data_IF_073022292473
#
_entry.id   IF_073022292473
#
_cell.length_a   1.000
_cell.length_b   1.000
_cell.length_c   1.000
_cell.angle_alpha   90.00
_cell.angle_beta   90.00
_cell.angle_gamma   90.00
#
_symmetry.space_group_name_H-M   'P 1'
#
loop_
_entity.id
_entity.type
_entity.pdbx_description
1 polymer ?
#
# COMPACT_ATOMS: atom_id res chain seq x y z
N UNK A 1 -13.33 29.86 26.62
CA UNK A 1 -12.55 30.56 25.78
C UNK A 1 -11.84 29.59 25.23
N UNK A 2 -12.21 28.84 23.69
CA UNK A 2 -11.19 28.05 23.26
C UNK A 2 -10.32 28.73 22.29
N UNK A 3 -9.01 28.53 22.89
CA UNK A 3 -7.91 29.83 22.68
C UNK A 3 -7.60 28.46 21.14
N UNK A 4 -8.05 29.48 19.79
CA UNK A 4 -7.39 28.76 18.53
C UNK A 4 -5.62 28.68 18.12
N UNK A 5 -5.71 27.20 18.50
CA UNK A 5 -4.22 27.07 18.12
C UNK A 5 -4.23 27.15 16.81
N UNK A 6 -2.94 28.92 16.37
CA UNK A 6 -2.79 29.13 14.96
C UNK A 6 -1.55 28.13 14.22
N UNK A 7 -2.21 27.77 13.17
CA UNK A 7 -1.64 26.94 12.40
C UNK A 7 -0.31 27.68 12.14
N UNK A 8 0.92 26.93 12.38
CA UNK A 8 1.92 27.27 11.95
C UNK A 8 2.17 26.98 10.39
N UNK A 9 2.33 27.74 9.52
CA UNK A 9 2.39 27.49 8.16
C UNK A 9 3.78 27.17 7.62
N UNK A 10 4.29 26.00 7.04
CA UNK A 10 5.13 24.98 6.64
C UNK A 10 6.37 26.78 5.93
N UNK A 11 6.82 26.79 6.68
CA UNK A 11 8.28 28.17 5.28
C UNK A 11 8.96 27.67 4.92
N UNK A 12 8.12 27.62 3.60
CA UNK A 12 9.09 27.16 2.24
C UNK A 12 9.19 28.15 1.79
N UNK A 13 10.58 28.71 1.52
CA UNK A 13 11.69 29.77 1.37
C UNK A 13 11.66 29.17 -0.19
N UNK A 14 11.16 29.40 -1.23
CA UNK A 14 11.13 29.60 -2.17
C UNK A 14 10.15 29.91 -3.78
N UNK A 15 10.64 30.08 -4.74
CA UNK A 15 9.98 30.49 -5.41
C UNK A 15 9.67 29.41 -6.39
N UNK A 16 9.53 28.06 -5.48
CA UNK A 16 9.81 26.53 -6.47
C UNK A 16 8.27 26.00 -6.81
N UNK A 17 8.07 24.82 -7.54
CA UNK A 17 7.17 24.07 -7.76
C UNK A 17 6.59 23.82 -6.15
N UNK A 18 6.78 23.40 -5.10
CA UNK A 18 6.50 23.14 -3.77
C UNK A 18 6.26 24.82 -2.88
N UNK A 19 6.02 25.96 -3.32
CA UNK A 19 6.39 26.83 -2.34
C UNK A 19 4.69 27.14 -2.26
N UNK A 20 3.48 26.38 -2.90
CA UNK A 20 2.18 27.10 -2.94
C UNK A 20 1.75 25.40 -2.13
N UNK A 21 2.52 24.10 -1.99
CA UNK A 21 1.52 23.53 -1.73
C UNK A 21 1.92 23.15 -0.04
N UNK A 22 0.40 22.77 0.10
CA UNK A 22 -0.24 22.29 1.46
C UNK A 22 -0.72 20.87 1.48
N UNK A 23 -0.07 20.12 2.53
CA UNK A 23 -0.64 18.73 2.77
C UNK A 23 -1.66 19.34 3.44
N UNK A 24 -2.21 20.43 4.26
CA UNK A 24 -3.84 20.14 5.16
C UNK A 24 -2.90 19.49 6.45
N UNK A 25 -4.48 18.92 6.52
CA UNK A 25 -4.24 17.95 7.97
C UNK A 25 -3.67 16.55 7.17
N UNK A 26 -3.20 15.97 6.29
CA UNK A 26 -2.73 14.80 5.75
C UNK A 26 -1.32 14.61 5.69
N UNK A 27 -1.07 13.37 6.32
CA UNK A 27 0.85 12.85 6.28
C UNK A 27 1.45 13.03 4.81
N UNK A 28 2.29 13.63 4.61
CA UNK A 28 2.89 14.25 3.64
C UNK A 28 4.88 13.63 3.97
N UNK A 29 5.28 13.16 3.52
CA UNK A 29 6.70 12.07 3.79
C UNK A 29 7.63 13.52 3.48
N UNK A 30 7.62 14.26 2.37
CA UNK A 30 8.49 15.20 1.88
C UNK A 30 8.73 16.69 3.26
N UNK A 31 7.42 16.65 3.80
CA UNK A 31 7.10 17.60 4.44
C UNK A 31 6.82 17.46 6.39
N UNK A 32 6.59 16.07 6.42
CA UNK A 32 6.37 15.55 7.75
C UNK A 32 5.80 16.47 8.60
N UNK A 33 5.60 16.74 9.81
CA UNK A 33 5.05 17.15 10.82
C UNK A 33 6.79 18.18 11.39
N UNK A 34 7.79 17.53 11.67
CA UNK A 34 9.01 18.16 11.71
C UNK A 34 9.89 18.30 10.41
N UNK A 35 9.58 18.11 9.41
CA UNK A 35 10.82 18.64 8.59
C UNK A 35 11.78 17.15 8.40
N UNK A 36 11.25 16.18 7.39
CA UNK A 36 11.92 14.75 7.69
C UNK A 36 13.63 15.67 6.85
N UNK A 37 14.38 14.85 7.40
CA UNK A 37 15.94 15.54 7.16
C UNK A 37 16.20 14.73 6.16
N UNK A 38 15.82 13.49 5.64
CA UNK A 38 16.20 12.54 5.09
C UNK A 38 15.02 12.71 3.43
N UNK A 39 14.33 13.66 3.78
CA UNK A 39 13.63 13.77 2.39
C UNK A 39 14.11 15.32 1.59
N UNK A 40 14.69 16.05 2.71
CA UNK A 40 15.42 17.54 1.56
C UNK A 40 15.90 17.51 0.65
N UNK A 41 16.26 16.30 0.28
CA UNK A 41 17.25 16.66 -0.90
C UNK A 41 16.77 16.08 -2.19
N UNK A 42 15.46 15.16 -2.00
CA UNK A 42 14.02 14.86 -3.09
C UNK A 42 13.43 16.14 -2.98
N UNK A 43 12.84 16.73 -2.10
CA UNK A 43 12.08 17.91 -2.17
C UNK A 43 12.55 19.31 -2.50
N UNK A 44 14.02 19.26 -1.84
CA UNK A 44 15.07 20.40 -3.32
C UNK A 44 15.27 20.23 -4.73
N UNK A 45 15.34 18.83 -4.83
CA UNK A 45 15.39 18.97 -6.55
C UNK A 45 13.54 18.96 -6.84
N UNK A 46 12.46 18.21 -6.42
CA UNK A 46 11.43 18.44 -6.59
C UNK A 46 10.53 19.81 -7.11
N UNK A 47 11.44 20.78 -6.14
CA UNK A 47 10.86 22.10 -6.13
C UNK A 47 11.57 22.67 -7.30
N UNK A 48 12.51 22.34 -7.70
CA UNK A 48 13.23 22.99 -9.01
C UNK A 48 13.03 22.56 -10.37
N UNK A 49 11.49 21.43 -10.25
CA UNK A 49 11.07 20.89 -11.08
C UNK A 49 10.10 21.62 -11.94
N UNK A 50 9.94 21.50 -13.27
CA UNK A 50 8.85 22.36 -13.92
C UNK A 50 7.43 21.48 -13.43
N UNK A 51 6.19 22.35 -13.09
CA UNK A 51 4.91 21.44 -13.31
C UNK A 51 4.49 20.91 -14.49
N UNK A 52 4.42 21.48 -15.65
CA UNK A 52 4.32 21.49 -16.65
C UNK A 52 4.98 20.13 -17.51
N UNK A 53 5.75 20.30 -17.33
CA UNK A 53 6.85 18.83 -18.04
C UNK A 53 6.60 17.64 -16.72
N UNK A 54 6.37 17.75 -15.33
CA UNK A 54 5.89 16.92 -14.63
C UNK A 54 4.54 16.41 -15.03
N UNK A 55 3.61 17.15 -14.98
CA UNK A 55 2.19 16.64 -15.95
C UNK A 55 2.45 16.07 -17.12
N UNK A 56 3.03 16.68 -17.84
CA UNK A 56 3.42 15.61 -19.16
C UNK A 56 3.88 14.38 -18.96
N UNK A 57 5.07 14.79 -18.45
CA UNK A 57 5.40 13.29 -17.97
C UNK A 57 4.48 12.21 -17.38
N UNK A 58 3.73 12.47 -16.44
CA UNK A 58 2.71 11.88 -15.94
C UNK A 58 1.41 11.21 -16.88
N UNK A 59 0.89 11.88 -17.98
CA UNK A 59 0.20 11.74 -18.79
C UNK A 59 0.38 10.83 -20.13
N UNK A 60 2.06 11.25 -20.26
CA UNK A 60 3.04 9.90 -21.07
C UNK A 60 3.50 8.72 -20.53
N UNK A 61 3.33 8.54 -19.11
CA UNK A 61 3.60 7.34 -18.56
C UNK A 61 1.99 6.20 -18.67
N UNK A 62 0.63 7.55 -18.14
CA UNK A 62 -0.24 6.50 -18.44
C UNK A 62 -0.44 6.08 -19.63
N UNK A 63 -0.13 6.76 -20.32
CA UNK A 63 -0.45 6.15 -22.00
C UNK A 63 0.24 5.23 -22.35
N UNK A 64 1.50 5.10 -21.93
CA UNK A 64 2.25 3.99 -22.02
C UNK A 64 1.47 2.91 -21.41
N UNK A 65 1.20 3.24 -20.05
CA UNK A 65 0.69 1.55 -19.24
C UNK A 65 -0.49 1.67 -20.38
N UNK A 66 -0.93 2.17 -20.96
CA UNK A 66 -2.62 1.76 -21.17
C UNK A 66 -1.68 0.92 -22.88
N UNK A 67 -1.06 1.17 -23.18
CA UNK A 67 -0.26 0.62 -24.82
C UNK A 67 0.16 -0.59 -24.18
N UNK A 68 1.10 -0.80 -22.96
CA UNK A 68 0.85 -2.19 -22.91
C UNK A 68 0.30 -3.30 -22.08
N UNK A 69 -0.85 -2.17 -22.40
CA UNK A 69 -2.08 -3.48 -21.46
C UNK A 69 -2.35 -3.49 -20.03
N UNK A 70 -1.39 -2.71 -19.29
CA UNK A 70 -1.57 -2.34 -17.72
C UNK A 70 -2.62 -1.40 -17.07
N UNK A 71 -3.77 -2.12 -16.90
CA UNK A 71 -5.35 -1.48 -17.21
C UNK A 71 -5.65 -2.15 -15.85
N UNK A 72 -6.39 -1.24 -15.00
CA UNK A 72 -7.13 -1.78 -13.57
C UNK A 72 -8.77 -1.53 -14.13
N UNK A 73 -9.19 -2.82 -13.94
CA UNK A 73 -10.75 -3.34 -14.49
C UNK A 73 -11.65 -2.91 -13.10
N UNK A 74 -12.59 -2.26 -13.67
CA UNK A 74 -13.42 -2.20 -12.03
C UNK A 74 -14.49 -2.64 -12.38
N UNK A 75 -14.95 -3.98 -11.82
CA UNK A 75 -15.81 -4.94 -11.83
C UNK A 75 -17.02 -3.78 -10.93
N UNK A 76 -18.11 -3.62 -12.33
CA UNK A 76 -19.39 -3.20 -11.51
C UNK A 76 -20.86 -4.28 -11.73
N UNK A 77 -21.71 -4.56 -11.27
CA UNK A 77 -22.63 -5.30 -11.48
C UNK A 77 -23.30 -5.68 -13.18
N UNK A 78 -23.03 -4.91 -13.49
CA UNK A 78 -23.62 -5.02 -14.99
C UNK A 78 -22.49 -4.94 -15.99
N UNK A 79 -21.03 -4.19 -15.98
CA UNK A 79 -20.16 -4.22 -17.04
C UNK A 79 -18.53 -4.26 -16.24
N UNK A 80 -17.68 -5.06 -17.06
CA UNK A 80 -16.23 -4.59 -16.63
C UNK A 80 -15.64 -3.38 -17.39
N UNK A 81 -15.23 -2.15 -16.80
CA UNK A 81 -14.48 -1.26 -17.43
C UNK A 81 -12.98 -0.88 -16.99
N UNK A 82 -12.69 -1.64 -17.79
CA UNK A 82 -11.13 -1.29 -18.15
C UNK A 82 -10.47 0.21 -18.02
N UNK A 83 -9.86 0.67 -16.83
CA UNK A 83 -9.48 1.99 -16.81
C UNK A 83 -7.91 2.17 -16.63
N UNK A 84 -7.20 3.62 -16.92
CA UNK A 84 -6.30 4.02 -17.21
C UNK A 84 -5.88 3.99 -16.04
N UNK A 85 -4.50 3.32 -15.32
CA UNK A 85 -4.21 3.28 -13.77
C UNK A 85 -3.59 4.87 -13.93
N UNK A 86 -3.85 5.17 -12.91
CA UNK A 86 -3.19 6.85 -13.05
C UNK A 86 -1.83 6.56 -12.22
N UNK A 87 -0.59 7.34 -13.18
CA UNK A 87 0.81 7.11 -12.73
C UNK A 87 1.05 8.73 -11.91
N UNK A 88 1.78 8.08 -10.81
CA UNK A 88 1.99 9.27 -10.04
C UNK A 88 3.53 9.64 -10.03
N UNK A 89 4.09 10.23 -10.66
CA UNK A 89 5.81 10.61 -10.98
C UNK A 89 6.31 10.84 -10.17
N UNK A 90 5.82 11.34 -8.70
CA UNK A 90 6.54 11.69 -7.61
C UNK A 90 6.40 10.60 -6.65
N UNK A 91 7.30 9.87 -6.25
CA UNK A 91 7.54 8.53 -5.94
C UNK A 91 7.04 8.58 -4.29
N UNK A 92 6.57 7.56 -4.10
CA UNK A 92 6.23 7.43 -2.41
C UNK A 92 7.40 7.69 -1.84
N UNK A 93 7.93 8.15 -0.47
CA UNK A 93 9.51 8.00 -0.16
C UNK A 93 9.25 7.39 1.32
N UNK A 94 9.93 6.25 1.27
CA UNK A 94 9.75 5.32 2.59
C UNK A 94 11.00 5.42 3.43
N UNK A 95 11.24 6.02 4.36
CA UNK A 95 12.64 5.54 5.25
C UNK A 95 12.74 4.32 6.21
N UNK A 96 14.00 4.54 5.76
CA UNK A 96 14.75 2.87 6.27
C UNK A 96 14.14 2.42 7.58
N UNK A 97 13.37 3.09 8.39
CA UNK A 97 12.67 3.09 9.74
C UNK A 97 11.56 2.60 9.36
N UNK A 98 11.04 3.08 8.47
CA UNK A 98 9.37 2.76 8.56
C UNK A 98 9.29 1.53 7.13
N UNK A 99 10.28 1.15 6.56
CA UNK A 99 10.27 0.32 5.59
C UNK A 99 10.51 -1.45 6.39
N UNK A 100 11.52 -1.18 7.55
CA UNK A 100 12.27 -2.34 8.69
C UNK A 100 10.31 -2.66 9.49
N UNK A 101 9.84 -2.16 9.72
CA UNK A 101 8.49 -1.78 10.21
C UNK A 101 7.66 -2.45 9.53
N UNK A 102 7.11 -2.09 7.85
CA UNK A 102 6.19 -2.70 7.05
C UNK A 102 7.00 -3.86 6.98
N UNK A 103 8.20 -4.48 6.50
CA UNK A 103 8.37 -5.86 6.20
C UNK A 103 8.50 -6.74 7.51
N UNK A 104 8.72 -6.42 8.43
CA UNK A 104 8.60 -6.92 9.95
C UNK A 104 7.25 -6.88 9.52
N UNK A 105 6.13 -6.11 10.19
CA UNK A 105 4.66 -6.75 10.25
C UNK A 105 4.28 -7.12 8.89
N UNK A 106 4.61 -7.43 7.56
CA UNK A 106 3.88 -8.27 6.45
C UNK A 106 4.68 -9.27 6.55
N UNK A 107 6.33 -10.28 7.10
CA UNK A 107 6.78 -11.05 7.81
C UNK A 107 5.96 -11.75 8.52
N UNK A 108 5.46 -11.43 9.71
CA UNK A 108 4.48 -11.47 10.85
C UNK A 108 3.13 -11.81 10.17
N UNK A 109 2.33 -11.52 9.49
CA UNK A 109 1.16 -11.65 8.75
C UNK A 109 1.26 -12.92 7.69
N UNK A 110 2.25 -12.72 6.96
CA UNK A 110 2.35 -13.97 5.95
C UNK A 110 2.83 -15.45 6.52
N UNK A 111 3.88 -15.62 7.52
CA UNK A 111 3.69 -16.50 8.74
C UNK A 111 2.55 -17.09 9.34
N UNK A 112 1.65 -16.19 10.00
CA UNK A 112 0.36 -16.14 10.73
C UNK A 112 -0.63 -17.03 9.53
N UNK A 113 -0.53 -16.23 8.37
CA UNK A 113 -1.39 -17.38 7.78
C UNK A 113 -1.10 -18.36 6.91
N UNK A 114 0.25 -18.59 6.84
CA UNK A 114 0.71 -20.12 6.35
C UNK A 114 0.65 -20.84 7.56
N UNK A 115 0.60 -20.35 9.19
CA UNK A 115 -0.08 -20.97 10.55
C UNK A 115 -1.26 -22.06 10.29
N UNK A 116 -2.38 -20.70 9.99
CA UNK A 116 -3.53 -21.00 9.56
C UNK A 116 -3.70 -21.59 8.71
N UNK A 117 -3.36 -21.75 7.73
CA UNK A 117 -3.51 -22.85 6.25
C UNK A 117 -3.24 -24.47 7.19
N UNK A 118 -1.82 -24.56 7.65
CA UNK A 118 -1.52 -25.75 7.60
C UNK A 118 -2.57 -26.10 9.02
N UNK A 119 -3.31 -25.52 10.07
CA UNK A 119 -4.20 -25.63 10.82
C UNK A 119 -5.37 -25.60 10.45
N UNK A 120 -5.76 -25.65 9.94
CA UNK A 120 -7.52 -25.70 8.98
C UNK A 120 -7.58 -27.11 7.92
N UNK A 121 -6.46 -27.25 7.45
CA UNK A 121 -5.95 -28.38 6.79
C UNK A 121 -5.43 -29.72 7.49
N UNK A 122 -4.86 -29.43 8.67
CA UNK A 122 -4.69 -30.57 9.57
C UNK A 122 -5.36 -30.65 11.16
N UNK A 123 -4.68 -30.11 11.97
CA UNK A 123 -5.66 -30.22 13.30
C UNK A 123 -6.83 -29.78 13.39
N UNK A 124 -6.76 -28.63 12.29
CA UNK A 124 -8.40 -27.56 13.02
C UNK A 124 -8.31 -26.87 14.36
N UNK A 125 -7.63 -26.59 15.12
CA UNK A 125 -7.20 -26.38 16.33
C UNK A 125 -7.79 -25.17 16.86
N UNK A 126 -7.83 -23.95 15.61
CA UNK A 126 -8.02 -22.80 15.65
C UNK A 126 -9.62 -22.77 15.55
N UNK A 127 -10.15 -23.94 14.89
CA UNK A 127 -11.96 -23.93 14.78
C UNK A 127 -12.54 -24.55 15.65
N UNK A 128 -11.70 -25.92 16.48
CA UNK A 128 -11.87 -26.46 17.92
C UNK A 128 -12.21 -25.83 18.88
N UNK A 129 -11.61 -24.80 18.62
CA UNK A 129 -11.28 -23.73 19.88
C UNK A 129 -12.29 -22.93 19.95
N UNK A 130 -13.00 -22.52 18.56
CA UNK A 130 -14.05 -21.10 18.87
C UNK A 130 -13.14 -20.05 18.05
N UNK A 131 -11.98 -19.86 17.67
CA UNK A 131 -11.17 -18.61 17.79
C UNK A 131 -11.84 -18.20 16.43
N UNK A 132 -11.86 -18.71 15.38
CA UNK A 132 -12.55 -18.63 13.85
C UNK A 132 -13.66 -19.51 13.99
N UNK A 133 -14.92 -18.93 13.61
CA UNK A 133 -16.16 -19.98 13.39
C UNK A 133 -15.71 -21.15 12.27
N UNK A 134 -16.39 -22.22 12.45
CA UNK A 134 -15.72 -23.64 11.52
C UNK A 134 -17.01 -22.79 10.12
N UNK A 135 -17.64 -22.23 10.41
CA UNK A 135 -18.71 -21.73 8.95
C UNK A 135 -18.26 -21.31 8.21
N UNK A 136 -16.92 -19.92 8.53
CA UNK A 136 -16.34 -18.80 7.82
C UNK A 136 -15.63 -20.12 7.18
N UNK A 137 -14.83 -21.01 7.46
CA UNK A 137 -13.78 -21.43 7.02
C UNK A 137 -13.74 -22.62 5.63
N UNK A 138 -15.08 -23.47 6.45
CA UNK A 138 -15.52 -24.88 5.76
C UNK A 138 -16.64 -24.56 4.75
N UNK A 139 -17.21 -23.65 4.89
CA UNK A 139 -18.38 -23.01 4.22
C UNK A 139 -17.76 -21.84 3.03
N UNK A 140 -16.42 -21.65 2.67
CA UNK A 140 -15.92 -20.47 2.00
C UNK A 140 -15.82 -21.32 0.81
N UNK A 141 -16.23 -21.21 -0.10
CA UNK A 141 -15.84 -21.45 -1.52
C UNK A 141 -14.38 -21.44 -2.02
N UNK A 142 -13.36 -20.92 -1.28
CA UNK A 142 -11.88 -21.39 -1.74
C UNK A 142 -11.17 -22.36 -0.74
N UNK A 143 -12.24 -22.48 0.07
CA UNK A 143 -11.66 -23.91 0.88
C UNK A 143 -11.46 -25.02 0.22
N UNK A 144 -10.37 -26.04 0.07
CA UNK A 144 -10.22 -26.88 -0.61
C UNK A 144 -9.72 -28.26 -0.30
N UNK A 145 -11.08 -29.03 -0.07
CA UNK A 145 -11.33 -30.19 1.10
C UNK A 145 -9.86 -31.59 1.06
N UNK A 146 -9.68 -31.12 -0.77
CA UNK A 146 -8.57 -32.00 -1.34
C UNK A 146 -6.94 -31.54 -0.72
N UNK A 147 -6.84 -31.17 -0.05
CA UNK A 147 -5.47 -30.27 1.00
C UNK A 147 -6.14 -30.55 2.05
N UNK A 148 -6.70 -31.09 2.62
CA UNK A 148 -6.90 -31.60 4.01
C UNK A 148 -5.37 -33.30 3.99
N UNK A 149 -4.37 -32.92 5.08
CA UNK A 149 -3.76 -33.36 5.46
C UNK A 149 -2.16 -33.77 4.51
N UNK A 150 -2.61 -32.86 3.21
CA UNK A 150 -1.63 -32.14 2.49
C UNK A 150 -0.62 -31.21 2.75
N UNK A 151 0.65 -31.64 3.09
CA UNK A 151 2.19 -31.00 3.10
C UNK A 151 2.34 -30.68 1.94
N UNK A 152 2.65 -29.07 2.50
CA UNK A 152 3.25 -28.71 1.03
C UNK A 152 5.03 -28.63 1.19
N UNK A 153 5.71 -28.03 0.09
CA UNK A 153 7.20 -28.27 0.49
C UNK A 153 7.35 -27.33 1.28
N UNK A 154 8.42 -27.90 2.30
CA UNK A 154 8.64 -26.57 3.11
C UNK A 154 7.58 -25.96 4.31
N UNK A 155 6.45 -26.78 4.14
CA UNK A 155 5.76 -26.29 5.20
C UNK A 155 4.77 -24.71 4.62
N UNK A 156 5.15 -23.99 2.96
CA UNK A 156 4.89 -23.05 2.71
C UNK A 156 3.58 -23.36 1.93
N UNK A 157 2.55 -23.00 2.12
CA UNK A 157 1.41 -22.69 1.43
C UNK A 157 1.24 -21.16 0.59
N UNK A 158 1.51 -20.65 0.84
CA UNK A 158 1.59 -19.38 0.56
C UNK A 158 3.08 -18.99 -0.15
N UNK A 159 3.35 -18.94 -1.73
CA UNK A 159 4.89 -18.92 -1.75
C UNK A 159 4.96 -17.66 -2.44
N UNK A 160 3.93 -16.89 -3.21
CA UNK A 160 3.72 -15.55 -3.62
C UNK A 160 2.46 -15.03 -3.00
N UNK A 161 2.69 -13.47 -2.08
CA UNK A 161 1.76 -12.49 -0.94
C UNK A 161 1.94 -11.27 -2.08
N UNK A 162 0.69 -10.77 -2.60
CA UNK A 162 1.12 -9.22 -2.63
C UNK A 162 -0.09 -8.70 -1.20
N UNK A 163 0.92 -7.62 -0.86
CA UNK A 163 0.38 -7.06 0.35
C UNK A 163 -0.07 -5.61 0.01
N UNK A 164 -0.94 -4.95 0.20
CA UNK A 164 -1.60 -3.51 0.15
C UNK A 164 -1.31 -2.87 1.37
N UNK A 165 -0.72 -1.68 1.87
CA UNK A 165 -0.28 -1.36 2.41
C UNK A 165 -1.26 0.08 2.77
N UNK A 166 -1.35 0.20 3.94
CA UNK A 166 -2.28 2.17 3.46
C UNK A 166 -1.63 2.69 5.01
N UNK A 167 -1.20 3.89 4.42
CA UNK A 167 -0.90 4.69 5.52
C UNK A 167 -1.59 6.00 5.70
#
# INVERSE_FOLDING_TARGET
>A
AMAQRRKRRPSGHGNGTLARYDPGEFYCELFGRRGLSHTRHVRDRLDRLDLAMLRRRARDAERELLNLGITFTVYSDREAIDRILPFDVIPRILSRKDWRQIEFGVQQRVAALNLFLQDIYHGQKILAGGVVPAELVLGNDNYRPEMCGFDPPKGTYVHICGTDIVR
#
